data_IF_061780388805
#
_entry.id   IF_061780388805
#
_cell.length_a   1.000
_cell.length_b   1.000
_cell.length_c   1.000
_cell.angle_alpha   90.00
_cell.angle_beta   90.00
_cell.angle_gamma   90.00
#
_symmetry.space_group_name_H-M   'P 1'
#
loop_
_entity.id
_entity.type
_entity.pdbx_description
1 polymer ?
#
# COMPACT_ATOMS: atom_id res chain seq x y z
N UNK A 1 8.76 -51.30 8.52
CA UNK A 1 7.90 -50.25 8.92
C UNK A 1 9.19 -48.74 8.73
N UNK A 2 8.63 -48.46 7.34
CA UNK A 2 8.48 -47.21 6.63
C UNK A 2 9.18 -46.04 7.27
N UNK A 3 10.05 -45.34 7.47
CA UNK A 3 10.12 -44.45 8.35
C UNK A 3 9.29 -42.75 8.02
N UNK A 4 8.56 -42.72 8.34
CA UNK A 4 7.72 -41.58 7.86
C UNK A 4 7.91 -40.37 8.33
N UNK A 5 8.89 -39.78 7.05
CA UNK A 5 10.11 -38.88 7.12
C UNK A 5 8.67 -37.24 7.12
N UNK A 6 8.74 -36.71 8.13
CA UNK A 6 7.70 -35.60 8.11
C UNK A 6 8.52 -34.20 7.15
N UNK A 7 7.98 -34.16 5.97
CA UNK A 7 8.50 -33.17 5.05
C UNK A 7 8.02 -31.70 5.65
N UNK A 8 9.57 -31.02 6.20
CA UNK A 8 9.75 -29.68 6.31
C UNK A 8 8.85 -28.68 5.26
N UNK A 9 7.98 -27.72 5.40
CA UNK A 9 7.45 -27.15 4.10
C UNK A 9 8.60 -26.50 3.22
N UNK A 10 9.44 -25.77 4.25
CA UNK A 10 11.08 -25.88 3.35
C UNK A 10 10.89 -26.53 2.13
N UNK A 11 10.90 -27.72 2.62
CA UNK A 11 11.43 -29.19 1.32
C UNK A 11 10.05 -29.35 0.49
N UNK A 12 9.12 -29.17 1.23
CA UNK A 12 8.10 -28.73 -0.14
C UNK A 12 8.39 -27.43 -1.26
N UNK A 13 8.38 -26.46 -0.70
CA UNK A 13 8.92 -25.16 -1.61
C UNK A 13 9.87 -25.76 -2.53
N UNK A 14 11.15 -26.32 -2.00
CA UNK A 14 12.54 -26.57 -2.44
C UNK A 14 12.01 -27.75 -3.54
N UNK A 15 11.60 -28.54 -3.40
CA UNK A 15 10.80 -29.73 -4.52
C UNK A 15 10.06 -28.91 -4.92
N UNK A 16 9.08 -28.31 -5.28
CA UNK A 16 8.38 -27.41 -6.57
C UNK A 16 8.99 -26.64 -6.64
N UNK A 17 10.03 -25.94 -6.51
CA UNK A 17 10.89 -24.98 -7.58
C UNK A 17 11.82 -25.90 -8.64
N UNK A 18 12.49 -26.64 -8.05
CA UNK A 18 13.40 -27.53 -8.60
C UNK A 18 12.46 -28.77 -9.42
N UNK A 19 10.84 -28.90 -9.58
CA UNK A 19 10.20 -29.48 -10.47
C UNK A 19 9.64 -28.24 -10.84
N UNK A 20 9.35 -26.89 -11.00
CA UNK A 20 8.98 -25.87 -11.82
C UNK A 20 10.00 -25.49 -13.14
N UNK A 21 11.62 -25.75 -12.47
CA UNK A 21 12.81 -25.38 -13.26
C UNK A 21 13.28 -26.67 -14.18
N UNK A 22 12.84 -27.55 -13.57
CA UNK A 22 13.79 -28.60 -14.38
C UNK A 22 12.47 -29.75 -14.89
N UNK A 23 11.48 -30.24 -14.38
CA UNK A 23 10.27 -31.14 -14.46
C UNK A 23 8.71 -30.12 -15.29
N UNK A 24 8.45 -29.85 -15.94
CA UNK A 24 7.48 -29.24 -16.31
C UNK A 24 6.04 -30.05 -16.24
N UNK A 25 6.14 -31.19 -16.75
CA UNK A 25 5.13 -32.39 -16.51
C UNK A 25 4.79 -32.76 -14.76
N UNK A 26 6.27 -33.05 -14.12
CA UNK A 26 5.77 -33.45 -12.78
C UNK A 26 5.43 -32.36 -12.05
N UNK A 27 5.64 -31.11 -12.30
CA UNK A 27 5.37 -29.46 -12.02
C UNK A 27 3.81 -29.22 -11.87
N UNK A 28 3.08 -29.62 -13.23
CA UNK A 28 2.10 -29.88 -13.38
C UNK A 28 1.36 -31.12 -12.51
N UNK A 29 1.31 -31.97 -12.45
CA UNK A 29 0.77 -33.29 -11.71
C UNK A 29 1.14 -32.87 -10.49
N UNK A 30 1.87 -31.67 -9.58
CA UNK A 30 2.09 -31.48 -8.46
C UNK A 30 0.79 -30.59 -8.13
N UNK A 31 1.03 -29.80 -8.65
CA UNK A 31 -0.63 -29.02 -8.83
C UNK A 31 -2.17 -29.43 -8.63
N UNK A 32 -1.79 -30.53 -10.09
CA UNK A 32 -3.30 -31.12 -9.89
C UNK A 32 -3.13 -31.88 -8.84
N UNK A 33 -2.63 -32.48 -7.68
CA UNK A 33 -2.46 -33.56 -6.74
C UNK A 33 -2.68 -32.47 -5.75
N UNK A 34 -2.19 -31.35 -5.42
CA UNK A 34 -2.51 -30.37 -4.47
C UNK A 34 -3.32 -28.72 -4.33
N UNK A 35 -3.76 -28.58 -5.28
CA UNK A 35 -4.90 -27.92 -5.76
C UNK A 35 -5.89 -28.06 -6.01
N UNK A 36 -7.07 -28.17 -5.05
CA UNK A 36 -8.49 -28.48 -5.66
C UNK A 36 -9.12 -26.79 -5.86
N UNK A 37 -8.83 -26.65 -7.41
CA UNK A 37 -9.63 -25.47 -7.53
C UNK A 37 -10.99 -25.31 -7.45
N UNK A 38 -11.95 -26.13 -7.14
CA UNK A 38 -13.02 -26.25 -7.34
C UNK A 38 -13.46 -25.35 -5.73
N UNK A 39 -12.60 -25.77 -5.22
CA UNK A 39 -12.95 -25.85 -3.61
C UNK A 39 -12.74 -23.97 -3.40
N UNK A 40 -12.14 -23.37 -4.65
CA UNK A 40 -11.49 -22.15 -4.42
C UNK A 40 -13.34 -21.14 -5.37
N UNK A 41 -13.90 -22.15 -6.13
CA UNK A 41 -15.17 -21.33 -6.78
C UNK A 41 -16.12 -21.52 -6.06
N UNK A 42 -17.14 -20.18 -5.51
CA UNK A 42 -17.99 -19.90 -5.12
C UNK A 42 -19.22 -20.46 -5.99
N UNK A 43 -20.36 -20.72 -4.75
CA UNK A 43 -21.37 -21.36 -5.71
C UNK A 43 -22.25 -20.23 -6.53
N UNK A 44 -22.43 -19.34 -6.12
CA UNK A 44 -22.58 -17.92 -7.01
C UNK A 44 -21.64 -17.85 -7.80
N UNK A 45 -20.54 -17.72 -8.27
CA UNK A 45 -20.25 -17.89 -9.57
C UNK A 45 -20.22 -19.19 -10.07
N UNK A 46 -20.40 -20.27 -10.06
CA UNK A 46 -21.05 -21.43 -10.66
C UNK A 46 -22.18 -21.05 -11.13
N UNK A 47 -23.23 -20.95 -10.39
CA UNK A 47 -24.69 -20.48 -10.61
C UNK A 47 -24.61 -19.14 -11.86
N UNK A 48 -23.71 -18.48 -12.14
CA UNK A 48 -23.80 -17.48 -12.73
C UNK A 48 -23.22 -18.04 -14.33
N UNK A 49 -21.87 -18.66 -13.90
CA UNK A 49 -21.09 -19.21 -15.24
C UNK A 49 -22.15 -20.16 -16.12
N UNK A 50 -23.16 -21.12 -15.43
CA UNK A 50 -24.26 -21.99 -15.81
C UNK A 50 -25.02 -22.06 -15.87
N UNK A 51 -25.69 -20.27 -15.47
CA UNK A 51 -26.84 -19.98 -15.94
C UNK A 51 -28.12 -21.21 -16.76
N UNK A 52 -29.55 -21.49 -16.18
CA UNK A 52 -29.87 -22.14 -16.16
C UNK A 52 -30.85 -21.63 -17.79
N UNK A 53 -30.58 -20.54 -18.39
CA UNK A 53 -31.19 -19.67 -19.50
C UNK A 53 -30.15 -19.71 -20.80
N UNK A 54 -30.14 -19.75 -21.35
CA UNK A 54 -29.21 -19.57 -22.70
C UNK A 54 -29.28 -21.08 -23.32
N UNK A 55 -27.79 -20.73 -23.80
CA UNK A 55 -26.77 -22.21 -24.45
C UNK A 55 -26.20 -22.25 -23.94
N UNK A 56 -26.23 -23.85 -23.58
CA UNK A 56 -25.30 -24.46 -22.69
C UNK A 56 -23.29 -24.35 -22.83
N UNK A 57 -22.88 -23.91 -21.72
CA UNK A 57 -21.07 -23.72 -21.56
C UNK A 57 -20.43 -24.49 -22.63
N UNK A 58 -19.22 -24.61 -23.89
CA UNK A 58 -19.23 -25.71 -24.23
C UNK A 58 -18.14 -25.66 -23.69
N UNK A 59 -17.03 -25.18 -22.55
CA UNK A 59 -15.99 -25.37 -21.98
C UNK A 59 -16.45 -25.20 -20.49
N UNK A 60 -15.53 -26.34 -19.69
CA UNK A 60 -15.74 -26.43 -18.14
C UNK A 60 -15.52 -25.02 -17.25
N UNK A 61 -16.20 -24.23 -16.47
CA UNK A 61 -15.51 -23.22 -15.57
C UNK A 61 -13.78 -23.34 -15.18
N UNK A 62 -13.75 -24.54 -15.03
CA UNK A 62 -12.17 -24.49 -14.21
C UNK A 62 -10.92 -24.40 -15.31
N UNK A 63 -11.93 -25.22 -16.26
CA UNK A 63 -10.82 -24.69 -17.82
C UNK A 63 -10.48 -23.57 -17.92
N UNK A 64 -11.27 -22.36 -17.85
CA UNK A 64 -10.82 -20.96 -17.98
C UNK A 64 -9.70 -20.88 -17.08
N UNK A 65 -10.55 -20.93 -15.59
CA UNK A 65 -9.46 -20.25 -14.32
C UNK A 65 -8.08 -21.17 -14.31
N UNK A 66 -7.91 -22.64 -14.92
CA UNK A 66 -6.37 -23.02 -14.84
C UNK A 66 -5.75 -22.45 -15.91
N UNK A 67 -6.63 -22.11 -16.83
CA UNK A 67 -6.15 -21.81 -18.35
C UNK A 67 -5.10 -20.34 -17.79
N UNK A 68 -6.10 -19.51 -16.70
CA UNK A 68 -5.35 -17.86 -16.70
C UNK A 68 -4.37 -18.74 -15.26
N UNK A 69 -4.41 -19.31 -14.55
CA UNK A 69 -3.27 -19.86 -13.47
C UNK A 69 -2.23 -20.11 -14.18
N UNK A 70 -2.30 -20.59 -15.40
CA UNK A 70 -0.97 -21.27 -16.12
C UNK A 70 -0.30 -19.85 -16.87
N UNK A 71 -1.18 -19.29 -17.33
CA UNK A 71 -0.79 -18.14 -17.84
C UNK A 71 0.05 -17.15 -17.16
N UNK A 72 -0.03 -16.97 -15.77
CA UNK A 72 0.48 -16.45 -14.73
C UNK A 72 1.87 -17.08 -14.55
N UNK A 73 1.74 -18.41 -14.20
CA UNK A 73 2.95 -19.41 -13.56
C UNK A 73 4.09 -19.29 -14.54
N UNK A 74 3.51 -19.31 -15.69
CA UNK A 74 4.39 -19.65 -17.14
C UNK A 74 4.91 -18.05 -17.42
N UNK A 75 4.59 -16.91 -16.80
CA UNK A 75 4.58 -15.40 -17.21
C UNK A 75 4.05 -15.40 -18.66
N UNK A 76 3.27 -16.23 -19.19
CA UNK A 76 3.12 -16.25 -20.89
C UNK A 76 1.76 -14.22 -21.01
N UNK A 77 2.15 -13.54 -21.69
CA UNK A 77 2.31 -12.06 -21.99
C UNK A 77 1.04 -12.14 -22.35
N UNK A 78 0.35 -12.96 -23.09
CA UNK A 78 -1.12 -12.26 -24.00
C UNK A 78 -1.53 -13.83 -24.57
N UNK A 79 -3.03 -13.57 -24.51
CA UNK A 79 -4.48 -14.85 -24.41
C UNK A 79 -3.74 -15.48 -25.67
N UNK A 80 -3.23 -14.37 -26.94
CA UNK A 80 -3.37 -15.53 -27.97
C UNK A 80 -1.66 -16.04 -27.82
N UNK A 81 -0.67 -15.88 -27.31
CA UNK A 81 0.08 -17.06 -27.19
C UNK A 81 0.11 -18.07 -26.17
N UNK A 82 -1.39 -17.61 -24.96
CA UNK A 82 -1.67 -18.68 -24.03
C UNK A 82 -2.45 -19.82 -24.94
N UNK A 83 -3.25 -19.30 -25.72
CA UNK A 83 -3.50 -20.07 -27.10
C UNK A 83 -3.48 -21.30 -27.87
N UNK A 84 -1.78 -20.85 -27.87
CA UNK A 84 -0.78 -20.82 -29.14
C UNK A 84 -0.54 -21.86 -28.49
N UNK A 85 0.11 -21.83 -27.15
CA UNK A 85 0.57 -23.16 -26.01
C UNK A 85 -0.68 -23.98 -25.98
N UNK A 86 -2.00 -23.60 -25.33
CA UNK A 86 -2.88 -24.89 -25.89
C UNK A 86 -3.04 -25.55 -26.99
N UNK A 87 -2.47 -24.64 -28.01
CA UNK A 87 -3.25 -25.58 -29.16
C UNK A 87 -1.91 -26.74 -29.38
N UNK A 88 -0.74 -26.19 -28.95
CA UNK A 88 0.45 -27.19 -29.34
C UNK A 88 0.86 -27.95 -28.69
N UNK A 89 0.50 -28.07 -26.94
CA UNK A 89 0.47 -28.49 -26.21
C UNK A 89 -0.64 -29.81 -25.62
N UNK A 90 -0.08 -31.10 -25.88
CA UNK A 90 -1.97 -31.72 -25.66
C UNK A 90 -1.92 -31.91 -24.31
N UNK A 91 -0.54 -32.12 -23.29
CA UNK A 91 -0.75 -32.30 -21.79
C UNK A 91 -0.97 -31.18 -21.00
N UNK A 92 -0.73 -29.92 -21.39
CA UNK A 92 -0.87 -28.38 -21.32
C UNK A 92 -2.21 -28.26 -21.30
N UNK A 93 -3.29 -28.66 -22.49
CA UNK A 93 -4.87 -28.14 -22.95
C UNK A 93 -4.99 -29.53 -21.92
N UNK A 94 -4.52 -31.11 -22.04
CA UNK A 94 -5.62 -31.35 -20.93
C UNK A 94 -5.50 -31.20 -19.45
N UNK A 95 -4.52 -30.71 -18.96
CA UNK A 95 -4.24 -30.08 -17.73
C UNK A 95 -5.37 -29.60 -17.16
N UNK A 96 -6.07 -28.23 -18.23
CA UNK A 96 -6.60 -27.18 -17.95
C UNK A 96 -8.43 -27.51 -18.12
N UNK A 97 -8.57 -28.95 -18.73
CA UNK A 97 -9.52 -29.65 -18.63
C UNK A 97 -10.12 -28.96 -19.90
N UNK A 98 -9.39 -28.74 -21.28
CA UNK A 98 -10.09 -28.27 -22.66
C UNK A 98 -9.84 -29.46 -23.33
N UNK A 99 -11.08 -29.69 -24.11
CA UNK A 99 -11.39 -31.19 -25.19
C UNK A 99 -10.60 -30.57 -26.46
N UNK A 100 -11.25 -29.31 -26.68
CA UNK A 100 -10.60 -27.91 -27.77
C UNK A 100 -10.60 -26.99 -27.47
N UNK A 101 -9.06 -26.46 -27.78
CA UNK A 101 -8.54 -24.88 -27.50
C UNK A 101 -10.18 -23.92 -27.89
N UNK A 102 -10.81 -22.65 -27.21
CA UNK A 102 -11.12 -21.94 -27.10
C UNK A 102 -10.34 -21.05 -28.36
N UNK A 103 -11.81 -20.10 -29.07
CA UNK A 103 -11.03 -18.84 -29.68
C UNK A 103 -10.84 -17.92 -28.93
N UNK A 104 -10.15 -16.87 -29.03
CA UNK A 104 -9.42 -15.61 -28.20
C UNK A 104 -10.43 -14.96 -27.34
N UNK A 105 -12.09 -14.69 -28.57
CA UNK A 105 -12.99 -13.91 -27.89
C UNK A 105 -13.55 -14.47 -26.88
N UNK A 106 -13.21 -15.76 -26.48
CA UNK A 106 -14.31 -17.02 -25.27
C UNK A 106 -13.09 -16.30 -24.22
N UNK A 107 -12.08 -16.36 -24.28
CA UNK A 107 -11.29 -15.64 -22.97
C UNK A 107 -11.36 -14.62 -22.63
N UNK A 108 -11.78 -13.43 -23.45
CA UNK A 108 -12.16 -11.65 -23.73
C UNK A 108 -13.41 -11.82 -23.04
N UNK A 109 -13.96 -12.96 -23.32
CA UNK A 109 -15.48 -12.90 -22.89
C UNK A 109 -15.73 -13.20 -21.42
N UNK A 110 -14.89 -14.31 -21.56
CA UNK A 110 -14.75 -14.88 -19.64
C UNK A 110 -14.12 -13.45 -18.80
N UNK A 111 -13.38 -13.48 -19.17
CA UNK A 111 -12.98 -12.26 -18.41
C UNK A 111 -13.66 -10.97 -18.11
N UNK A 112 -14.33 -10.32 -19.23
CA UNK A 112 -15.30 -9.49 -18.96
C UNK A 112 -16.51 -10.07 -18.41
N UNK A 113 -17.33 -11.01 -18.72
CA UNK A 113 -18.44 -11.13 -18.03
C UNK A 113 -18.26 -11.66 -16.66
N UNK A 114 -17.31 -12.04 -15.86
CA UNK A 114 -16.98 -12.62 -14.98
C UNK A 114 -16.24 -12.33 -14.00
N UNK A 115 -15.74 -10.59 -14.64
CA UNK A 115 -14.91 -9.90 -13.79
C UNK A 115 -15.12 -9.81 -12.18
N UNK A 116 -16.65 -9.53 -11.31
CA UNK A 116 -16.99 -9.46 -10.08
C UNK A 116 -16.60 -11.58 -9.37
N UNK A 117 -17.12 -12.28 -10.29
CA UNK A 117 -16.82 -13.44 -10.14
C UNK A 117 -15.12 -14.09 -9.73
N UNK A 118 -14.49 -13.37 -10.49
CA UNK A 118 -12.79 -13.99 -10.43
C UNK A 118 -12.09 -12.91 -9.15
N UNK A 119 -12.98 -11.79 -8.90
CA UNK A 119 -12.68 -10.98 -7.53
C UNK A 119 -13.01 -12.07 -6.85
N UNK A 120 -14.41 -12.47 -6.64
CA UNK A 120 -14.58 -13.32 -5.56
C UNK A 120 -13.59 -14.66 -5.49
N UNK A 121 -13.23 -15.33 -6.32
CA UNK A 121 -12.29 -16.54 -6.43
C UNK A 121 -10.83 -16.39 -5.79
N UNK A 122 -11.36 -14.64 -5.69
CA UNK A 122 -9.16 -14.26 -5.33
C UNK A 122 -9.37 -13.87 -3.97
N UNK A 123 -10.81 -13.21 -3.47
CA UNK A 123 -11.27 -12.97 -2.07
C UNK A 123 -11.20 -14.43 -1.50
N UNK A 124 -11.31 -15.89 -1.45
CA UNK A 124 -11.56 -17.48 -1.40
C UNK A 124 -10.41 -17.23 -1.32
N UNK A 125 -9.00 -17.13 -2.52
CA UNK A 125 -8.14 -17.37 -2.30
C UNK A 125 -7.01 -17.31 -1.54
N UNK A 126 -7.48 -15.54 -0.80
CA UNK A 126 -6.44 -15.16 0.65
C UNK A 126 -6.98 -15.85 1.55
N UNK A 127 -8.23 -16.09 1.91
CA UNK A 127 -8.79 -16.95 3.09
C UNK A 127 -8.26 -18.17 3.38
N UNK A 128 -8.20 -18.77 2.15
CA UNK A 128 -7.73 -20.30 2.03
C UNK A 128 -6.20 -20.10 2.69
N UNK A 129 -5.41 -19.27 1.72
CA UNK A 129 -4.03 -19.13 2.05
C UNK A 129 -3.33 -18.27 3.80
N UNK A 130 -4.54 -17.69 4.39
CA UNK A 130 -4.06 -17.32 5.38
C UNK A 130 -3.17 -18.27 6.19
N UNK A 131 -4.15 -19.10 6.72
CA UNK A 131 -3.57 -20.15 7.51
C UNK A 131 -1.90 -20.84 7.26
N UNK A 132 -1.46 -20.99 5.66
CA UNK A 132 -0.30 -21.05 5.01
C UNK A 132 0.59 -20.33 5.38
N UNK A 133 0.30 -18.58 5.41
CA UNK A 133 1.14 -17.80 5.49
C UNK A 133 1.68 -17.61 7.03
N UNK A 134 0.66 -17.58 8.19
CA UNK A 134 0.68 -17.61 9.67
C UNK A 134 1.85 -19.09 9.72
N UNK A 135 1.22 -20.38 8.92
CA UNK A 135 2.41 -21.70 9.27
C UNK A 135 4.26 -21.04 8.80
N UNK A 136 4.38 -20.62 7.62
CA UNK A 136 5.81 -20.15 7.08
C UNK A 136 5.96 -19.37 8.21
N UNK A 137 5.68 -18.49 8.31
CA UNK A 137 6.20 -16.84 8.69
C UNK A 137 5.12 -16.16 9.87
N UNK A 138 4.83 -16.87 10.84
CA UNK A 138 3.34 -15.85 11.38
C UNK A 138 3.81 -14.04 11.52
N UNK A 139 5.25 -13.57 11.65
CA UNK A 139 5.38 -12.57 12.41
C UNK A 139 5.39 -11.68 10.69
N UNK A 140 5.91 -12.09 9.67
CA UNK A 140 5.52 -11.89 8.41
C UNK A 140 4.30 -11.97 7.82
N UNK A 141 3.41 -12.53 8.35
CA UNK A 141 1.83 -12.91 7.84
C UNK A 141 1.11 -11.97 8.68
N UNK A 142 1.35 -11.89 9.83
CA UNK A 142 0.78 -10.28 11.06
C UNK A 142 1.10 -9.06 9.85
N UNK A 143 1.86 -8.82 9.04
CA UNK A 143 2.14 -7.35 8.35
C UNK A 143 1.35 -7.15 7.37
N UNK A 144 1.35 -5.75 7.44
CA UNK A 144 0.12 -5.41 6.27
C UNK A 144 0.86 -4.26 5.52
N UNK A 145 1.07 -4.67 4.30
CA UNK A 145 2.07 -3.65 3.54
C UNK A 145 0.57 -2.87 2.05
N UNK A 146 0.91 -1.53 2.48
CA UNK A 146 -0.02 -0.94 1.02
C UNK A 146 0.65 0.36 0.49
N UNK A 147 0.33 -0.49 -0.99
CA UNK A 147 0.97 0.61 -1.33
C UNK A 147 0.38 1.03 -3.19
N UNK A 148 0.26 2.26 -3.46
CA UNK A 148 -0.39 2.18 -4.79
C UNK A 148 0.12 2.54 -6.14
N UNK A 149 -0.39 2.15 -7.18
CA UNK A 149 0.26 2.34 -8.59
C UNK A 149 -0.68 2.58 -9.38
N UNK A 150 0.05 2.07 -10.81
CA UNK A 150 -1.59 2.52 -12.01
C UNK A 150 -0.69 1.87 -13.19
N UNK A 151 -2.02 1.09 -13.41
CA UNK A 151 -1.89 0.58 -15.09
C UNK A 151 -1.82 1.34 -15.82
N UNK A 152 -0.59 1.97 -16.94
CA UNK A 152 -0.44 2.51 -18.12
C UNK A 152 -1.34 2.19 -18.92
N UNK A 153 -2.62 3.22 -19.60
CA UNK A 153 -3.68 2.74 -20.47
C UNK A 153 -3.06 3.00 -22.12
N UNK A 154 -3.89 1.96 -22.28
CA UNK A 154 -3.96 2.73 -24.34
C UNK A 154 -4.56 3.41 -24.66
N UNK A 155 -4.11 4.92 -24.66
CA UNK A 155 -4.93 6.07 -24.70
C UNK A 155 -4.48 7.48 -25.50
N UNK A 156 -4.61 8.03 -25.93
CA UNK A 156 -3.94 9.18 -27.56
C UNK A 156 -3.24 10.13 -26.34
N UNK A 157 -3.52 10.33 -25.16
CA UNK A 157 -2.84 10.62 -24.46
C UNK A 157 -1.65 10.24 -23.78
N UNK A 158 -1.22 9.20 -23.71
CA UNK A 158 0.20 8.48 -23.74
C UNK A 158 0.79 7.90 -24.48
N UNK A 159 0.48 8.81 -25.73
CA UNK A 159 1.16 9.02 -27.25
C UNK A 159 2.12 10.07 -26.93
N UNK A 160 3.79 9.43 -27.33
CA UNK A 160 4.93 10.69 -27.16
C UNK A 160 4.39 11.80 -28.01
N UNK A 161 3.65 11.42 -28.84
CA UNK A 161 3.38 12.74 -29.99
C UNK A 161 2.67 13.59 -29.62
N UNK A 162 1.48 13.01 -28.80
CA UNK A 162 0.54 14.06 -27.94
C UNK A 162 1.22 15.34 -27.42
N UNK A 163 2.33 14.77 -26.50
CA UNK A 163 2.74 15.69 -25.26
C UNK A 163 4.54 16.25 -26.13
N UNK A 164 4.71 15.56 -27.25
CA UNK A 164 5.94 16.41 -27.61
C UNK A 164 5.01 17.58 -28.56
N UNK A 165 4.20 17.26 -28.91
CA UNK A 165 3.12 18.60 -30.02
C UNK A 165 3.05 19.75 -29.15
N UNK A 166 2.42 19.47 -27.52
CA UNK A 166 2.21 20.66 -26.86
C UNK A 166 3.80 21.36 -26.22
N UNK A 167 4.42 20.78 -25.82
CA UNK A 167 5.55 20.81 -25.53
C UNK A 167 6.06 21.74 -26.80
N UNK A 168 6.26 21.44 -27.96
CA UNK A 168 6.36 22.61 -29.05
C UNK A 168 5.85 23.42 -29.02
N UNK A 169 4.56 23.56 -28.84
CA UNK A 169 4.32 25.24 -29.09
C UNK A 169 4.36 25.51 -27.84
N UNK A 170 4.52 25.26 -26.81
CA UNK A 170 5.44 25.63 -25.26
C UNK A 170 6.67 26.45 -25.64
N UNK A 171 7.51 25.78 -26.14
CA UNK A 171 8.88 26.32 -26.30
C UNK A 171 8.68 27.63 -27.67
N UNK A 172 8.13 27.60 -28.50
CA UNK A 172 8.06 28.39 -29.55
C UNK A 172 7.09 29.38 -28.68
N UNK A 173 6.39 29.23 -27.82
CA UNK A 173 5.10 30.07 -27.13
C UNK A 173 6.31 31.12 -26.44
N UNK A 174 7.03 30.66 -25.32
CA UNK A 174 8.19 31.16 -24.59
C UNK A 174 9.14 31.52 -25.09
N UNK A 175 9.58 31.48 -26.56
CA UNK A 175 10.70 31.96 -27.62
C UNK A 175 10.14 33.65 -27.26
N UNK A 176 8.85 33.43 -28.37
CA UNK A 176 7.83 34.60 -29.04
C UNK A 176 7.92 35.61 -27.91
N UNK A 177 7.50 35.15 -26.75
CA UNK A 177 7.08 36.21 -25.33
C UNK A 177 8.33 36.55 -24.75
N UNK A 178 9.69 35.92 -24.72
CA UNK A 178 10.92 35.81 -24.49
C UNK A 178 11.10 35.64 -23.15
N UNK A 179 10.80 34.69 -22.69
CA UNK A 179 10.56 33.92 -21.41
C UNK A 179 12.37 33.74 -20.89
N UNK A 180 12.60 33.52 -19.44
CA UNK A 180 14.19 33.91 -19.36
C UNK A 180 14.17 31.94 -19.23
N UNK A 181 15.16 31.36 -18.46
CA UNK A 181 15.55 30.05 -18.91
C UNK A 181 14.61 29.49 -17.40
N UNK A 182 13.89 30.12 -16.47
CA UNK A 182 12.81 29.50 -15.60
C UNK A 182 11.97 28.97 -15.92
N UNK A 183 12.03 29.29 -17.40
CA UNK A 183 10.39 28.07 -17.46
C UNK A 183 10.87 27.30 -18.29
N UNK A 184 9.78 26.40 -17.08
CA UNK A 184 9.73 24.76 -17.56
C UNK A 184 9.06 24.63 -18.84
N UNK A 185 8.98 24.41 -20.37
CA UNK A 185 7.78 24.09 -21.20
C UNK A 185 7.13 22.55 -20.55
N UNK A 186 8.20 21.49 -20.21
CA UNK A 186 7.72 20.57 -19.69
C UNK A 186 6.46 20.30 -18.82
N UNK A 187 7.27 21.19 -17.75
CA UNK A 187 5.78 21.23 -16.46
C UNK A 187 5.14 22.09 -16.88
N UNK A 188 4.89 22.52 -17.68
CA UNK A 188 4.00 23.57 -18.56
C UNK A 188 3.27 22.78 -19.35
N UNK A 189 3.56 21.93 -20.12
CA UNK A 189 2.81 21.06 -20.75
C UNK A 189 2.02 20.27 -20.09
N UNK A 190 2.22 19.50 -19.16
CA UNK A 190 1.84 18.51 -18.35
C UNK A 190 1.12 19.12 -17.29
N UNK A 191 1.10 20.87 -17.06
CA UNK A 191 0.39 21.50 -16.44
C UNK A 191 -1.45 21.79 -17.18
N UNK A 192 -1.25 21.87 -18.23
CA UNK A 192 -1.87 22.27 -19.64
C UNK A 192 -2.67 20.70 -19.91
N UNK A 193 -1.98 19.93 -19.65
CA UNK A 193 -2.80 18.51 -20.07
C UNK A 193 -4.10 18.16 -19.43
N UNK A 194 -4.92 17.59 -19.93
CA UNK A 194 -6.25 17.38 -19.04
C UNK A 194 -6.19 16.52 -17.93
N UNK A 195 -6.79 16.55 -16.94
CA UNK A 195 -6.92 15.84 -15.99
C UNK A 195 -7.08 14.24 -15.98
N UNK A 196 -7.66 14.12 -16.92
CA UNK A 196 -8.07 12.50 -17.32
C UNK A 196 -8.39 12.52 -18.87
N UNK A 197 -8.05 10.74 -19.19
CA UNK A 197 -8.38 10.60 -20.42
C UNK A 197 -9.14 10.74 -21.45
N UNK A 198 -9.77 11.27 -22.73
CA UNK A 198 -10.76 11.60 -23.29
C UNK A 198 -11.63 10.33 -23.65
N UNK A 199 -11.09 9.07 -23.84
CA UNK A 199 -11.99 7.93 -24.19
C UNK A 199 -12.39 7.36 -22.72
N UNK A 200 -11.86 7.89 -21.50
CA UNK A 200 -12.29 7.29 -20.42
C UNK A 200 -11.94 8.08 -19.05
N UNK A 201 -12.94 8.68 -17.99
CA UNK A 201 -12.66 9.51 -17.80
C UNK A 201 -12.00 8.81 -16.08
N UNK A 202 -12.63 8.20 -15.81
CA UNK A 202 -11.83 7.39 -14.89
C UNK A 202 -10.01 7.10 -15.01
N UNK A 203 -9.20 7.09 -16.07
CA UNK A 203 -7.90 7.23 -16.68
C UNK A 203 -7.78 8.20 -16.32
N UNK A 204 -6.68 8.47 -14.73
CA UNK A 204 -6.09 10.13 -14.26
C UNK A 204 -4.49 10.00 -14.55
N UNK A 205 -4.26 11.16 -14.86
CA UNK A 205 -3.10 12.02 -14.71
C UNK A 205 -2.26 11.31 -13.56
N UNK A 206 -1.18 10.64 -13.71
CA UNK A 206 -0.22 10.62 -12.53
C UNK A 206 1.17 10.65 -13.36
N UNK A 207 2.14 10.75 -11.96
CA UNK A 207 3.01 10.50 -12.17
C UNK A 207 3.65 9.27 -10.83
N UNK A 208 4.31 8.68 -12.26
CA UNK A 208 4.63 7.35 -11.85
C UNK A 208 6.05 6.80 -12.78
N UNK A 209 6.98 6.00 -12.47
CA UNK A 209 8.08 5.29 -12.98
C UNK A 209 8.92 6.77 -13.59
N UNK A 210 8.77 8.19 -12.66
CA UNK A 210 9.53 8.79 -12.95
C UNK A 210 9.35 9.59 -14.35
N UNK A 211 7.79 9.38 -15.18
CA UNK A 211 7.22 10.42 -15.61
C UNK A 211 6.00 10.40 -15.61
N UNK A 212 5.20 11.17 -16.32
CA UNK A 212 3.58 11.48 -16.47
C UNK A 212 2.91 10.36 -17.35
N UNK A 213 1.94 10.25 -16.86
CA UNK A 213 1.09 9.04 -17.86
C UNK A 213 -0.44 9.07 -17.42
N UNK A 214 -1.04 8.39 -18.03
CA UNK A 214 -2.67 8.45 -17.94
C UNK A 214 -3.31 7.04 -17.42
N UNK A 215 -3.47 6.85 -16.50
CA UNK A 215 -3.58 5.28 -15.77
C UNK A 215 -4.94 4.61 -14.88
N UNK A 216 -5.04 4.29 -14.96
CA UNK A 216 -6.33 3.26 -13.96
C UNK A 216 -5.12 3.19 -12.66
N UNK A 217 -5.50 3.91 -11.83
CA UNK A 217 -5.16 3.75 -10.40
C UNK A 217 -5.41 2.56 -9.23
N UNK A 218 -4.69 1.74 -9.24
CA UNK A 218 -5.17 0.63 -8.11
C UNK A 218 -4.38 0.80 -6.83
N UNK A 219 -4.55 0.11 -5.44
CA UNK A 219 -4.10 -0.02 -4.31
C UNK A 219 -3.96 -1.72 -4.05
N UNK A 220 -2.54 -1.87 -3.49
CA UNK A 220 -2.06 -3.28 -3.00
C UNK A 220 -2.18 -3.57 -2.05
N UNK A 221 -2.87 -4.45 -1.16
CA UNK A 221 -2.23 -4.94 0.17
C UNK A 221 -1.68 -6.47 0.27
N UNK A 222 -0.33 -6.42 1.10
CA UNK A 222 0.35 -7.34 0.93
C UNK A 222 0.78 -7.88 2.36
N UNK A 223 0.90 -9.14 2.44
CA UNK A 223 1.84 -9.36 4.15
C UNK A 223 3.24 -9.36 3.85
N UNK A 224 3.80 -9.54 4.91
CA UNK A 224 5.70 -9.57 4.99
C UNK A 224 5.98 -10.27 3.90
N UNK A 225 5.74 -11.60 3.92
CA UNK A 225 6.21 -12.52 3.15
C UNK A 225 5.79 -12.13 1.29
N UNK A 226 5.39 -10.91 1.07
CA UNK A 226 5.17 -10.31 -0.23
C UNK A 226 3.68 -10.96 -1.60
N UNK A 227 2.78 -11.67 -0.27
CA UNK A 227 1.80 -12.10 -0.79
C UNK A 227 0.38 -11.37 -1.11
N UNK A 228 0.03 -10.79 -1.90
CA UNK A 228 -1.18 -9.94 -2.39
C UNK A 228 -1.88 -10.61 -1.63
N UNK A 229 -2.52 -9.76 -0.67
CA UNK A 229 -3.92 -10.02 0.63
C UNK A 229 -5.18 -9.53 -0.20
N UNK A 230 -5.49 -7.98 -0.82
CA UNK A 230 -6.42 -7.32 -1.39
C UNK A 230 -5.82 -6.32 -2.40
N UNK A 231 -6.84 -6.33 -3.21
CA UNK A 231 -6.63 -5.75 -4.43
C UNK A 231 -8.01 -4.35 -4.81
N UNK A 232 -7.68 -3.26 -4.47
CA UNK A 232 -9.06 -2.18 -4.78
C UNK A 232 -8.44 -1.09 -6.20
N UNK A 233 -9.14 -1.24 -7.28
CA UNK A 233 -9.23 0.10 -8.27
C UNK A 233 -10.31 0.86 -7.74
N UNK A 234 -9.04 2.13 -7.57
CA UNK A 234 -10.22 2.75 -7.56
C UNK A 234 -10.85 3.78 -8.64
N UNK A 235 -11.88 3.11 -9.32
CA UNK A 235 -12.83 3.06 -10.25
C UNK A 235 -14.50 4.19 -9.51
N UNK A 236 -15.33 4.68 -10.45
CA UNK A 236 -16.47 5.19 -10.01
C UNK A 236 -17.22 4.49 -8.70
N UNK A 237 -16.97 2.90 -8.76
CA UNK A 237 -17.82 2.58 -8.12
C UNK A 237 -17.75 2.41 -6.43
N UNK A 238 -15.62 2.25 -6.58
CA UNK A 238 -15.09 2.54 -4.90
C UNK A 238 -15.34 3.75 -4.87
N UNK A 239 -15.22 4.90 -5.47
CA UNK A 239 -15.37 6.08 -4.75
C UNK A 239 -17.16 6.46 -4.59
N UNK A 240 -17.94 6.00 -5.19
CA UNK A 240 -19.39 5.54 -4.71
C UNK A 240 -19.67 5.20 -3.46
N UNK A 241 -18.70 4.10 -3.35
CA UNK A 241 -18.79 3.50 -1.86
C UNK A 241 -17.88 4.12 -0.71
N UNK A 242 -17.10 5.39 -1.26
CA UNK A 242 -16.42 6.09 -0.25
C UNK A 242 -16.50 7.15 -0.05
N UNK A 243 -17.88 8.18 0.31
CA UNK A 243 -18.04 9.20 -0.54
C UNK A 243 -17.09 10.09 0.83
N UNK A 244 -16.47 10.03 1.30
CA UNK A 244 -15.62 10.90 2.33
C UNK A 244 -14.44 11.31 1.99
N UNK A 245 -13.98 10.25 0.70
CA UNK A 245 -12.40 10.76 -0.23
C UNK A 245 -13.11 12.01 -1.06
N UNK A 246 -12.48 13.28 -0.35
CA UNK A 246 -12.56 14.47 -0.72
C UNK A 246 -11.16 14.49 -2.15
N UNK A 247 -11.66 14.42 -2.92
CA UNK A 247 -10.61 14.75 -4.74
C UNK A 247 -10.52 15.76 -5.35
N UNK A 248 -9.42 16.51 -5.11
CA UNK A 248 -8.78 17.35 -5.45
C UNK A 248 -9.20 18.46 -7.16
N UNK A 249 -9.43 19.45 -7.12
CA UNK A 249 -9.61 19.99 -8.79
C UNK A 249 -8.12 20.00 -9.54
N UNK A 250 -8.05 19.87 -10.65
CA UNK A 250 -6.94 20.58 -11.35
C UNK A 250 -7.22 22.33 -11.91
N UNK A 251 -8.59 21.91 -12.09
CA UNK A 251 -9.09 23.29 -12.44
C UNK A 251 -10.72 23.49 -12.21
N UNK A 252 -11.00 24.88 -12.12
CA UNK A 252 -12.59 24.82 -11.79
C UNK A 252 -13.73 24.25 -12.65
N UNK A 253 -13.40 23.76 -13.33
CA UNK A 253 -14.05 22.52 -14.50
C UNK A 253 -15.03 21.51 -13.66
N UNK A 254 -16.00 21.20 -13.71
CA UNK A 254 -16.51 20.15 -13.12
C UNK A 254 -15.80 18.98 -12.99
N UNK A 255 -15.23 18.29 -14.44
CA UNK A 255 -14.80 16.90 -14.91
C UNK A 255 -13.30 17.22 -14.63
N UNK A 256 -12.27 17.80 -14.51
CA UNK A 256 -10.71 18.31 -13.83
C UNK A 256 -10.38 17.52 -12.74
N UNK A 257 -11.03 16.49 -12.23
CA UNK A 257 -10.51 15.73 -11.17
C UNK A 257 -9.34 15.29 -11.05
N UNK A 258 -8.58 15.62 -10.41
CA UNK A 258 -7.01 15.30 -10.11
C UNK A 258 -6.85 13.49 -9.32
N UNK A 259 -5.75 12.91 -10.22
CA UNK A 259 -6.05 11.80 -9.35
C UNK A 259 -6.08 11.92 -7.78
N UNK A 260 -6.53 10.35 -7.27
CA UNK A 260 -6.77 10.69 -5.46
C UNK A 260 -5.23 10.35 -4.98
N UNK A 261 -4.86 11.44 -3.77
CA UNK A 261 -4.01 10.84 -3.91
C UNK A 261 -3.53 9.28 -2.69
N UNK A 262 -2.69 9.00 -2.26
CA UNK A 262 -2.29 7.76 -1.83
C UNK A 262 -2.98 7.68 -0.49
N UNK A 263 -2.10 8.91 0.85
CA UNK A 263 -2.77 9.09 1.48
C UNK A 263 -4.57 9.08 2.12
N UNK A 264 -5.07 9.25 0.77
CA UNK A 264 -6.58 9.20 1.21
C UNK A 264 -7.27 7.86 1.03
N UNK A 265 -6.28 7.26 0.31
CA UNK A 265 -7.11 5.73 -0.50
C UNK A 265 -6.35 4.84 0.71
N UNK A 266 -5.64 5.09 1.72
CA UNK A 266 -4.95 3.70 2.27
C UNK A 266 -6.42 3.45 3.80
N UNK A 267 -6.85 4.19 4.14
CA UNK A 267 -8.13 3.75 5.30
C UNK A 267 -9.28 3.50 4.20
N UNK A 268 -9.94 3.91 3.52
CA UNK A 268 -10.84 3.35 2.37
C UNK A 268 -10.67 1.42 2.21
N UNK A 269 -9.14 1.58 1.90
CA UNK A 269 -8.96 0.20 1.27
C UNK A 269 -9.02 -0.80 2.34
N UNK A 270 -8.27 -0.18 3.07
CA UNK A 270 -8.05 -1.09 4.18
C UNK A 270 -9.96 -1.38 5.09
N UNK A 271 -10.17 -0.53 4.93
CA UNK A 271 -11.65 -0.96 5.38
C UNK A 271 -12.31 -2.31 4.49
N UNK A 272 -12.25 -1.71 3.24
CA UNK A 272 -12.98 -2.85 2.49
C UNK A 272 -11.55 -4.27 2.53
N UNK A 273 -10.59 -4.00 2.64
CA UNK A 273 -9.88 -5.17 3.07
C UNK A 273 -10.19 -6.64 4.12
N UNK A 274 -10.62 -5.81 4.93
CA UNK A 274 -11.06 -6.18 7.13
C UNK A 274 -12.37 -6.47 6.84
N UNK A 275 -13.40 -6.16 5.58
CA UNK A 275 -14.97 -6.25 6.05
C UNK A 275 -14.84 -7.45 4.71
N UNK A 276 -14.06 -7.77 3.82
CA UNK A 276 -13.68 -9.22 3.03
C UNK A 276 -13.44 -10.07 4.05
N UNK A 277 -12.37 -10.24 4.59
CA UNK A 277 -11.47 -10.90 5.32
C UNK A 277 -11.69 -10.85 6.90
N UNK A 278 -12.81 -11.19 7.42
CA UNK A 278 -12.87 -10.53 8.95
C UNK A 278 -12.26 -11.37 9.70
N UNK A 279 -11.27 -12.77 9.61
CA UNK A 279 -10.62 -13.79 10.14
C UNK A 279 -9.45 -13.20 9.95
N UNK A 280 -8.89 -12.11 8.95
CA UNK A 280 -7.53 -11.43 9.22
C UNK A 280 -7.21 -10.49 10.00
N UNK A 281 -6.64 -10.59 10.55
CA UNK A 281 -5.99 -9.68 12.06
C UNK A 281 -4.41 -9.19 12.12
N UNK A 282 -4.01 -8.80 11.58
CA UNK A 282 -2.37 -8.44 11.30
C UNK A 282 -2.18 -6.94 12.31
N UNK A 283 -0.89 -7.27 12.65
CA UNK A 283 -0.50 -6.28 14.08
C UNK A 283 0.34 -5.38 13.61
N UNK A 284 1.02 -5.41 12.37
CA UNK A 284 1.79 -4.58 11.95
C UNK A 284 1.70 -3.51 10.51
N UNK A 285 1.36 -2.30 10.50
CA UNK A 285 1.44 -1.84 9.36
C UNK A 285 2.51 -0.86 8.72
N UNK A 286 3.24 -1.60 7.57
CA UNK A 286 4.24 -0.29 6.97
C UNK A 286 3.86 0.14 5.58
N UNK A 287 4.06 1.24 5.56
CA UNK A 287 4.19 2.32 4.70
C UNK A 287 4.93 3.12 4.28
N UNK A 288 4.69 4.01 3.26
CA UNK A 288 5.71 4.53 2.66
C UNK A 288 5.60 5.80 3.09
N UNK A 289 6.47 6.97 3.05
CA UNK A 289 6.56 8.04 3.52
C UNK A 289 5.61 9.09 3.19
N UNK A 290 4.72 9.07 2.22
CA UNK A 290 3.26 9.50 2.12
C UNK A 290 2.34 9.67 3.11
N UNK A 291 2.43 8.54 4.00
CA UNK A 291 1.69 8.03 4.51
C UNK A 291 1.48 8.62 6.31
N UNK A 292 2.61 9.68 6.67
CA UNK A 292 3.56 10.22 7.60
C UNK A 292 2.38 11.26 7.57
N UNK A 293 1.39 11.01 8.00
CA UNK A 293 0.28 11.89 9.18
C UNK A 293 -0.12 11.23 10.38
N UNK A 294 -0.13 12.40 11.20
CA UNK A 294 -1.15 12.31 12.54
C UNK A 294 -2.09 11.27 13.19
N UNK A 295 -2.90 11.89 11.77
CA UNK A 295 -4.09 11.32 11.50
C UNK A 295 -4.57 9.82 11.09
N UNK A 296 -3.35 9.44 9.98
CA UNK A 296 -3.09 8.06 9.74
C UNK A 296 -2.92 7.37 10.91
N UNK A 297 -1.66 7.80 11.25
CA UNK A 297 -1.13 6.95 12.47
C UNK A 297 -2.54 6.90 13.45
N UNK A 298 -3.24 8.03 13.73
CA UNK A 298 -4.60 7.75 14.86
C UNK A 298 -5.30 6.56 14.06
N UNK A 299 -5.59 6.65 12.89
CA UNK A 299 -6.89 5.89 12.54
C UNK A 299 -5.95 4.29 12.51
N UNK A 300 -5.04 3.96 12.32
CA UNK A 300 -4.30 2.83 11.78
C UNK A 300 -4.00 2.07 13.36
N UNK A 301 -4.14 2.69 14.72
CA UNK A 301 -3.59 2.47 16.01
C UNK A 301 -4.75 2.60 16.81
N UNK A 302 -6.03 3.18 16.29
CA UNK A 302 -6.95 2.82 17.02
C UNK A 302 -7.92 2.04 16.61
N UNK A 303 -8.95 1.30 17.68
CA UNK A 303 -9.85 0.36 17.31
C UNK A 303 -11.12 0.75 16.52
N UNK A 304 -11.10 2.20 16.22
CA UNK A 304 -12.58 2.43 15.93
C UNK A 304 -12.82 2.58 14.43
N UNK A 305 -11.64 2.64 14.05
CA UNK A 305 -11.32 2.73 12.36
C UNK A 305 -12.02 1.99 11.77
N UNK A 306 -11.81 0.46 12.07
CA UNK A 306 -11.84 -0.37 11.01
C UNK A 306 -13.19 -1.36 11.08
N UNK A 307 -13.65 -1.11 12.50
CA UNK A 307 -14.86 -1.86 13.60
C UNK A 307 -14.50 -3.18 14.06
N UNK A 308 -15.30 -3.57 14.93
CA UNK A 308 -15.07 -5.10 15.58
C UNK A 308 -13.42 -4.96 16.24
N UNK A 309 -13.09 -3.85 16.96
CA UNK A 309 -11.83 -3.52 17.52
C UNK A 309 -10.66 -3.94 16.78
N UNK A 310 -10.60 -3.82 15.76
CA UNK A 310 -9.38 -3.96 14.67
C UNK A 310 -8.41 -3.07 14.77
N UNK A 311 -7.67 -3.21 14.70
CA UNK A 311 -6.51 -2.08 14.77
C UNK A 311 -4.55 -2.65 14.66
N UNK A 312 -4.13 -1.75 13.94
CA UNK A 312 -2.62 -2.22 14.81
C UNK A 312 -1.72 -1.77 15.62
N UNK A 313 -0.95 -2.83 16.14
CA UNK A 313 -0.70 -2.93 17.20
C UNK A 313 0.93 -1.69 16.93
N UNK A 314 1.30 -2.03 15.54
CA UNK A 314 2.39 -1.04 15.29
C UNK A 314 1.97 -0.40 13.75
N UNK A 315 3.21 0.67 13.30
CA UNK A 315 2.92 1.07 12.34
C UNK A 315 4.23 1.64 12.06
N UNK A 316 4.93 1.16 11.08
CA UNK A 316 6.16 1.44 10.32
C UNK A 316 6.61 2.26 9.20
N UNK A 317 6.05 3.87 9.19
CA UNK A 317 5.69 4.96 8.22
C UNK A 317 7.49 5.83 7.96
N UNK A 318 7.84 5.57 7.01
CA UNK A 318 9.39 6.56 6.94
C UNK A 318 9.17 8.36 7.44
N UNK A 319 9.97 8.94 8.39
CA UNK A 319 9.70 10.22 7.98
C UNK A 319 9.12 11.18 6.88
N UNK A 320 8.25 11.99 6.15
CA UNK A 320 8.03 12.32 5.53
C UNK A 320 9.19 14.12 5.44
N UNK A 321 10.00 14.29 4.65
CA UNK A 321 10.38 15.53 4.86
C UNK A 321 9.89 16.91 5.01
N UNK A 322 8.80 17.28 4.63
CA UNK A 322 7.65 17.77 5.00
C UNK A 322 6.87 18.25 6.22
N UNK A 323 7.46 16.94 6.65
CA UNK A 323 6.84 17.10 8.18
C UNK A 323 6.94 18.25 9.34
N UNK A 324 8.26 18.62 8.80
CA UNK A 324 8.80 19.72 9.83
C UNK A 324 9.46 19.09 11.09
N UNK A 325 9.74 17.70 11.21
CA UNK A 325 10.51 17.16 12.03
C UNK A 325 11.67 16.67 11.52
N UNK A 326 12.16 17.02 10.61
CA UNK A 326 13.89 17.38 10.02
C UNK A 326 14.29 18.48 10.72
N UNK A 327 13.42 19.24 10.83
CA UNK A 327 13.95 21.00 11.25
C UNK A 327 14.10 21.05 12.48
N UNK A 328 14.01 19.75 13.77
CA UNK A 328 13.85 20.41 14.64
C UNK A 328 15.25 20.47 15.44
N UNK A 329 15.53 21.34 16.35
CA UNK A 329 16.59 22.08 16.82
C UNK A 329 17.16 21.24 17.91
N UNK A 330 16.59 19.31 18.11
CA UNK A 330 16.54 18.76 18.91
C UNK A 330 16.41 17.25 18.33
N UNK A 331 17.23 16.70 18.71
CA UNK A 331 16.60 14.94 18.15
C UNK A 331 16.07 14.03 18.57
N UNK A 332 15.25 13.06 18.42
CA UNK A 332 14.68 12.37 18.79
C UNK A 332 14.88 10.65 19.34
N UNK A 333 15.49 10.14 20.39
CA UNK A 333 15.63 8.99 20.28
C UNK A 333 14.75 7.90 19.64
N UNK A 334 15.27 6.55 19.32
CA UNK A 334 14.91 5.46 19.04
C UNK A 334 13.45 4.90 20.16
N UNK A 335 13.41 5.80 21.45
CA UNK A 335 12.42 5.14 22.31
C UNK A 335 11.19 6.59 22.09
N UNK A 336 10.97 7.57 21.25
CA UNK A 336 10.90 8.70 21.15
C UNK A 336 10.74 10.00 22.53
N UNK A 337 11.86 9.84 22.72
CA UNK A 337 12.11 11.13 23.61
C UNK A 337 12.98 11.91 23.37
N UNK A 338 12.59 13.09 23.74
CA UNK A 338 13.55 14.51 23.19
C UNK A 338 14.96 14.30 24.00
N UNK A 339 15.87 14.64 23.20
CA UNK A 339 17.05 14.63 23.29
C UNK A 339 18.01 15.84 23.84
N UNK A 340 18.85 16.26 24.40
CA UNK A 340 19.61 17.44 24.09
C UNK A 340 20.21 17.85 23.17
N UNK A 341 19.58 19.12 22.07
CA UNK A 341 20.77 19.44 20.96
C UNK A 341 22.02 19.21 20.78
N UNK A 342 22.53 19.85 21.95
CA UNK A 342 24.07 19.54 22.01
C UNK A 342 24.89 18.36 22.65
N UNK A 343 23.69 17.59 23.19
CA UNK A 343 24.43 15.94 23.12
C UNK A 343 23.14 14.91 23.21
N UNK A 344 23.18 14.65 21.89
CA UNK A 344 22.22 13.47 21.93
C UNK A 344 21.65 12.18 22.35
N UNK A 345 23.25 11.81 22.89
CA UNK A 345 23.05 10.92 23.83
C UNK A 345 22.12 11.07 25.20
N UNK A 346 21.87 12.81 25.84
CA UNK A 346 21.17 12.82 26.81
C UNK A 346 19.87 13.07 26.40
N UNK A 347 19.00 12.29 27.26
CA UNK A 347 17.65 11.70 27.21
C UNK A 347 16.98 13.37 28.10
N UNK A 348 15.82 14.02 27.48
CA UNK A 348 14.97 14.75 28.44
C UNK A 348 14.17 13.90 28.91
N UNK A 349 13.95 14.45 30.54
CA UNK A 349 13.05 14.21 31.60
C UNK A 349 11.76 14.55 30.96
N UNK A 350 10.80 13.39 31.30
CA UNK A 350 9.07 13.83 31.21
C UNK A 350 9.07 13.92 32.64
N UNK A 351 8.38 15.61 32.46
CA UNK A 351 7.73 16.15 33.64
C UNK A 351 6.23 16.07 34.02
N UNK A 352 5.83 15.35 32.67
CA UNK A 352 4.20 15.27 33.03
C UNK A 352 3.35 15.72 31.76
N UNK A 353 1.98 15.68 32.15
CA UNK A 353 1.11 16.10 30.73
C UNK A 353 0.33 16.96 31.12
N UNK A 354 0.11 18.30 30.24
CA UNK A 354 -1.56 18.76 30.60
C UNK A 354 -2.18 19.40 29.18
N UNK A 355 -3.16 19.36 29.74
CA UNK A 355 -3.72 20.15 28.80
C UNK A 355 -3.85 21.78 28.58
N UNK A 356 -3.90 22.49 26.84
CA UNK A 356 -4.11 23.69 26.50
C UNK A 356 -5.82 23.98 27.38
N UNK A 357 -5.86 25.16 27.06
CA UNK A 357 -6.87 25.52 27.14
C UNK A 357 -7.90 25.34 25.63
N UNK A 358 -7.65 24.90 24.57
CA UNK A 358 -8.51 24.12 23.52
C UNK A 358 -8.67 22.79 24.01
N UNK A 359 -8.34 22.06 25.25
CA UNK A 359 -8.50 21.02 24.97
C UNK A 359 -7.40 19.96 24.99
N UNK A 360 -6.52 20.86 23.89
CA UNK A 360 -5.49 19.81 23.11
C UNK A 360 -4.00 19.22 23.88
N UNK A 361 -3.69 17.48 24.43
CA UNK A 361 -3.32 17.10 25.04
C UNK A 361 -1.47 17.58 24.78
N UNK A 362 -0.71 17.96 25.94
CA UNK A 362 0.65 17.55 25.63
C UNK A 362 1.51 17.36 26.85
N UNK A 363 2.68 16.60 26.39
CA UNK A 363 3.71 15.90 27.27
C UNK A 363 4.76 16.57 27.52
N UNK A 364 5.50 17.27 28.50
CA UNK A 364 6.40 18.39 29.07
C UNK A 364 7.43 17.68 29.24
N UNK A 365 8.83 18.11 28.27
CA UNK A 365 9.94 17.33 29.08
C UNK A 365 10.69 18.43 29.12
N UNK A 366 11.68 18.22 30.10
CA UNK A 366 12.91 19.17 30.56
C UNK A 366 13.87 18.57 30.34
N UNK A 367 14.69 20.07 30.74
CA UNK A 367 16.59 19.42 30.62
C UNK A 367 16.80 18.93 31.55
N UNK A 368 17.44 17.23 31.57
CA UNK A 368 17.92 16.72 32.91
C UNK A 368 18.43 17.12 33.48
N UNK A 369 19.19 18.26 33.34
CA UNK A 369 20.55 18.70 33.86
C UNK A 369 19.78 20.51 34.82
N UNK A 370 18.45 20.27 34.46
CA UNK A 370 17.43 21.25 35.55
C UNK A 370 17.11 20.69 36.55
N UNK A 371 17.02 21.78 38.14
CA UNK A 371 16.38 21.17 39.43
C UNK A 371 16.06 22.05 40.04
N UNK A 372 14.88 21.89 41.05
CA UNK A 372 14.32 23.10 41.53
C UNK A 372 14.99 23.53 42.82
N UNK A 373 15.29 24.90 42.90
CA UNK A 373 16.10 25.39 43.76
C UNK A 373 15.40 25.83 44.86
N UNK A 374 14.78 25.74 46.69
CA UNK A 374 14.13 26.54 46.91
C UNK A 374 15.12 28.21 47.73
N UNK A 375 14.55 28.73 47.25
CA UNK A 375 14.75 30.50 47.37
C UNK A 375 14.42 30.86 48.79
N UNK A 376 14.98 30.93 49.86
CA UNK A 376 14.76 31.06 51.72
C UNK A 376 14.40 32.46 51.48
N UNK A 377 14.49 33.40 50.70
CA UNK A 377 14.17 34.85 50.66
C UNK A 377 13.08 35.26 50.40
N UNK A 378 12.65 34.43 48.99
CA UNK A 378 11.49 34.62 48.48
C UNK A 378 10.41 33.33 48.87
N UNK A 379 10.69 32.16 49.83
CA UNK A 379 9.89 31.54 49.99
C UNK A 379 9.35 30.81 48.91
N UNK A 380 9.87 31.27 47.88
CA UNK A 380 9.34 29.81 46.62
C UNK A 380 10.42 28.75 46.02
N UNK A 381 10.00 28.38 45.23
CA UNK A 381 11.00 26.92 44.31
C UNK A 381 10.85 27.65 42.83
N UNK A 382 12.30 27.98 42.52
CA UNK A 382 12.14 28.18 41.26
C UNK A 382 13.03 27.09 40.28
N UNK A 383 12.93 26.63 39.50
CA UNK A 383 13.49 26.08 38.19
C UNK A 383 14.66 26.67 37.95
N UNK A 384 15.92 26.07 37.89
CA UNK A 384 17.46 26.48 37.75
C UNK A 384 18.27 25.50 36.73
N UNK A 385 18.70 25.51 35.64
CA UNK A 385 19.57 24.44 34.52
C UNK A 385 20.94 24.20 34.97
N UNK A 386 21.41 23.71 35.37
CA UNK A 386 22.99 23.07 35.76
C UNK A 386 23.62 22.96 34.19
N UNK A 387 23.42 23.41 33.42
CA UNK A 387 24.44 22.71 31.85
C UNK A 387 25.66 23.94 31.87
N UNK A 388 26.56 23.24 31.45
CA UNK A 388 27.75 24.04 31.55
C UNK A 388 27.42 24.89 29.93
N UNK A 389 27.26 24.05 29.27
CA UNK A 389 27.20 24.43 27.69
C UNK A 389 25.79 24.71 27.26
N UNK A 390 24.88 25.30 27.76
CA UNK A 390 23.44 25.82 27.84
C UNK A 390 23.21 25.95 26.57
N UNK A 391 21.70 25.07 26.17
CA UNK A 391 21.15 24.94 24.63
C UNK A 391 19.66 26.35 24.59
N UNK A 392 19.93 27.00 25.68
CA UNK A 392 18.80 28.00 25.56
C UNK A 392 18.87 29.12 26.44
N UNK A 393 18.56 30.73 26.30
CA UNK A 393 19.08 31.42 27.24
C UNK A 393 18.38 31.56 28.19
N UNK A 394 17.21 30.45 28.44
CA UNK A 394 16.39 30.27 29.62
C UNK A 394 17.47 29.79 30.88
N UNK A 395 17.28 30.52 32.10
CA UNK A 395 17.53 30.10 33.29
C UNK A 395 17.03 28.64 33.64
N UNK A 396 15.97 28.59 33.14
CA UNK A 396 14.83 27.06 33.60
C UNK A 396 15.67 25.94 32.77
N UNK A 397 16.54 26.03 32.04
CA UNK A 397 16.91 24.95 30.61
C UNK A 397 15.76 25.35 29.79
N UNK A 398 16.30 24.34 29.04
CA UNK A 398 15.00 23.89 27.57
C UNK A 398 14.05 22.71 28.06
N UNK A 399 12.93 23.44 27.55
CA UNK A 399 11.45 22.61 27.71
C UNK A 399 11.08 22.27 26.59
N UNK A 400 10.76 21.50 26.23
CA UNK A 400 10.14 20.30 24.76
C UNK A 400 8.75 20.17 25.34
N UNK A 401 7.42 20.83 24.26
CA UNK A 401 6.53 20.21 24.45
C UNK A 401 6.32 19.22 23.11
N UNK A 402 5.71 18.06 23.36
CA UNK A 402 5.06 16.94 22.46
C UNK A 402 3.72 17.04 22.54
N UNK A 403 3.04 17.04 21.20
CA UNK A 403 1.55 16.84 21.30
C UNK A 403 0.97 15.58 20.53
N UNK A 404 0.28 14.88 20.97
CA UNK A 404 0.76 13.43 20.69
C UNK A 404 -0.63 13.09 19.49
N UNK A 405 -1.57 14.11 20.05
CA UNK A 405 -2.22 14.27 18.69
C UNK A 405 -1.96 14.67 17.58
N UNK A 406 -1.08 15.64 17.32
CA UNK A 406 0.28 15.89 16.24
C UNK A 406 1.03 14.95 15.64
N UNK A 407 1.60 14.03 16.52
CA UNK A 407 2.91 13.32 16.15
C UNK A 407 3.02 12.19 17.34
N UNK A 408 1.62 11.33 17.31
CA UNK A 408 2.08 9.74 17.61
C UNK A 408 3.09 9.30 18.04
N UNK A 409 4.96 9.59 17.30
CA UNK A 409 5.88 9.41 17.69
C UNK A 409 6.74 9.33 18.58
N UNK A 410 6.30 10.51 18.97
CA UNK A 410 6.90 11.30 20.47
C UNK A 410 6.01 10.55 21.85
N UNK A 411 5.43 9.42 21.18
CA UNK A 411 4.47 9.20 22.75
C UNK A 411 5.52 8.67 23.92
N UNK A 412 5.45 9.52 24.99
CA UNK A 412 6.25 8.84 26.32
C UNK A 412 5.73 7.35 26.52
N UNK A 413 6.06 6.46 27.12
CA UNK A 413 5.28 4.80 27.28
C UNK A 413 5.17 4.27 26.24
N UNK A 414 5.01 4.33 25.31
CA UNK A 414 5.02 3.31 23.73
C UNK A 414 5.86 3.49 23.31
N UNK A 415 7.11 2.48 23.36
CA UNK A 415 7.96 2.17 22.71
C UNK A 415 7.68 1.51 21.01
N UNK A 416 6.27 0.86 21.41
CA UNK A 416 5.91 0.31 19.93
C UNK A 416 5.35 1.37 18.75
N UNK A 417 5.31 2.84 18.86
CA UNK A 417 5.43 4.23 17.92
C UNK A 417 6.28 4.56 17.13
N UNK A 418 7.27 4.62 17.97
CA UNK A 418 8.48 5.39 17.84
C UNK A 418 9.55 5.10 17.39
N UNK A 419 9.55 3.95 16.67
CA UNK A 419 10.90 3.11 16.00
C UNK A 419 10.40 3.71 14.70
N UNK A 420 9.90 4.33 13.80
CA UNK A 420 9.44 5.02 12.93
C UNK A 420 10.62 5.30 12.33
N UNK A 421 11.71 5.46 12.49
CA UNK A 421 13.24 5.60 11.67
C UNK A 421 13.08 4.36 11.11
N UNK A 422 12.32 3.63 10.40
CA UNK A 422 12.50 2.68 9.43
C UNK A 422 14.19 2.58 9.18
N UNK A 423 14.89 1.64 9.44
CA UNK A 423 16.12 1.75 8.82
C UNK A 423 15.83 1.09 7.52
N UNK A 424 15.88 2.01 6.73
CA UNK A 424 16.05 1.87 5.04
C UNK A 424 17.35 0.97 4.45
N UNK A 425 17.74 0.26 5.27
CA UNK A 425 18.95 -0.73 4.77
C UNK A 425 17.98 -2.04 5.22
N UNK A 426 17.12 -2.36 5.56
CA UNK A 426 16.83 -4.03 5.30
C UNK A 426 15.66 -4.40 4.91
N UNK A 427 14.27 -3.50 3.70
CA UNK A 427 13.34 -3.55 3.28
C UNK A 427 13.81 -3.27 1.33
N UNK A 428 14.62 -3.40 1.13
CA UNK A 428 15.26 -3.66 -0.13
C UNK A 428 15.79 -5.10 -0.28
N UNK A 429 14.32 -6.05 -0.88
CA UNK A 429 14.17 -6.79 -1.32
C UNK A 429 13.01 -6.92 -2.57
#
# INVERSE_FOLDING_TARGET
MIPYKQLSLADIFSDCHEKFENDKPAFLSLLETHIDIDELIPISFRNHFYASTGRTRKYPLQAFLWALIIQRIFSIPTDQLLLTFLAYSKSLREFCGFTKVPDASKITRFKQDFLDDLQLVFDNLVDVTEPICQAIDSAKADMTIFDSSGIEAFVTENNPKYANRIIKQLKAYAKAQGFDKSYDPYKAAYGSMPSHASANPEIKQLYINGHFCYVFKFGIVTNGLGIIRHISFYNKNFMASHPDIVVEKKSDSPDEDKCVHDSKLLIPTLKDFFSKHPLINPKTFLGDAAFDTAQLYKSLLTGDTFGNDKHFSKAYIPLNARSGLENLDYSINEDGIPCCPHDPSLQMKYEGTSKLHSGVTRYKFVCPRMKWIYDKSTQKSHRHCFCDNPCTSSKCGRMVYIYPEKDLRAYPGTVSYTHLRAHETTLHL
#
